data_IF_192955481621
#
_entry.id   IF_192955481621
#
_cell.length_a   1.000
_cell.length_b   1.000
_cell.length_c   1.000
_cell.angle_alpha   90.00
_cell.angle_beta   90.00
_cell.angle_gamma   90.00
#
_symmetry.space_group_name_H-M   'P 1'
#
loop_
_entity.id
_entity.type
_entity.pdbx_description
1 polymer ?
#
# COMPACT_ATOMS: atom_id res chain seq x y z
N UNK A 1 11.18 -13.41 1.48
CA UNK A 1 9.76 -12.58 1.00
C UNK A 1 10.30 -11.09 1.96
N UNK A 2 8.96 -10.21 1.20
CA UNK A 2 9.64 -8.57 1.75
C UNK A 2 8.32 -8.04 2.26
N UNK A 3 7.92 -7.85 3.33
CA UNK A 3 6.89 -6.96 3.79
C UNK A 3 6.68 -5.63 3.99
N UNK A 4 6.13 -4.95 3.23
CA UNK A 4 5.63 -3.31 3.13
C UNK A 4 4.21 -3.16 4.30
N UNK A 5 4.39 -2.29 5.78
CA UNK A 5 3.83 -2.28 6.19
C UNK A 5 3.45 -0.92 6.65
N UNK A 6 1.93 -0.19 6.64
CA UNK A 6 2.15 1.27 7.32
C UNK A 6 1.34 1.90 7.63
N UNK A 7 0.84 3.24 7.77
CA UNK A 7 -0.21 3.56 7.84
C UNK A 7 -0.26 5.37 7.09
N UNK A 8 -1.17 5.69 6.25
CA UNK A 8 -1.05 7.08 5.93
C UNK A 8 -2.64 8.10 6.04
N UNK A 9 -2.38 8.77 7.24
CA UNK A 9 -3.59 9.62 7.32
C UNK A 9 -3.84 10.72 6.50
N UNK A 10 -5.53 10.37 6.34
CA UNK A 10 -6.31 11.55 5.37
C UNK A 10 -6.83 12.28 5.78
N UNK A 11 -6.84 13.28 4.99
CA UNK A 11 -7.33 14.75 5.36
C UNK A 11 -9.25 13.98 5.11
N UNK A 12 -10.02 14.43 5.88
CA UNK A 12 -11.17 13.93 5.73
C UNK A 12 -11.88 14.33 4.58
N UNK A 13 -12.04 15.62 4.28
CA UNK A 13 -12.78 16.35 3.02
C UNK A 13 -12.16 15.23 2.16
N UNK A 14 -11.12 14.52 1.83
CA UNK A 14 -10.41 14.29 0.78
C UNK A 14 -10.49 12.63 0.60
N UNK A 15 -11.18 12.24 1.25
CA UNK A 15 -11.45 10.61 1.68
C UNK A 15 -11.57 10.02 0.38
N UNK A 16 -12.56 10.54 -0.08
CA UNK A 16 -13.37 9.79 -1.15
C UNK A 16 -12.58 9.61 -2.50
N UNK A 17 -11.80 10.55 -2.58
CA UNK A 17 -10.85 10.98 -3.68
C UNK A 17 -9.85 10.36 -3.39
N UNK A 18 -9.19 10.18 -2.18
CA UNK A 18 -7.92 9.35 -2.03
C UNK A 18 -8.44 7.67 -2.43
N UNK A 19 -9.49 7.62 -1.62
CA UNK A 19 -9.75 5.69 -1.84
C UNK A 19 -9.99 5.41 -2.95
N UNK A 20 -10.27 6.54 -4.05
CA UNK A 20 -10.48 6.23 -5.67
C UNK A 20 -9.37 5.74 -5.94
N UNK A 21 -8.23 6.72 -5.58
CA UNK A 21 -6.74 6.50 -6.21
C UNK A 21 -6.16 4.97 -5.74
N UNK A 22 -6.36 4.68 -4.39
CA UNK A 22 -5.86 3.60 -3.78
C UNK A 22 -6.76 2.69 -4.65
N UNK A 23 -7.88 2.64 -4.88
CA UNK A 23 -8.69 1.09 -5.71
C UNK A 23 -7.58 1.15 -7.17
N UNK A 24 -7.44 2.20 -7.39
CA UNK A 24 -6.56 2.12 -8.92
C UNK A 24 -5.27 1.39 -8.91
N UNK A 25 -4.39 2.04 -7.81
CA UNK A 25 -3.29 1.53 -7.63
C UNK A 25 -3.48 -0.14 -7.13
N UNK A 26 -4.09 -0.83 -6.47
CA UNK A 26 -4.52 -1.68 -6.06
C UNK A 26 -4.50 -2.63 -7.15
N UNK A 27 -5.58 -2.01 -8.38
CA UNK A 27 -6.34 -2.74 -9.18
C UNK A 27 -4.75 -3.29 -10.22
N UNK A 28 -4.22 -2.33 -10.58
CA UNK A 28 -2.87 -2.45 -11.36
C UNK A 28 -1.61 -3.20 -10.51
N UNK A 29 -1.55 -2.81 -9.46
CA UNK A 29 -0.36 -3.78 -8.66
C UNK A 29 -0.72 -5.06 -8.16
N UNK A 30 -1.60 -5.44 -7.99
CA UNK A 30 -2.62 -7.20 -7.67
C UNK A 30 -1.97 -7.92 -9.62
N UNK A 31 -1.77 -7.09 -9.99
CA UNK A 31 -1.10 -8.28 -11.40
C UNK A 31 0.64 -8.11 -11.47
N UNK A 32 1.09 -7.56 -11.25
CA UNK A 32 2.40 -7.14 -10.93
C UNK A 32 2.88 -8.68 -10.90
N UNK A 33 3.75 -8.77 -11.18
CA UNK A 33 4.89 -10.26 -10.97
C UNK A 33 5.54 -10.27 -9.73
N UNK A 34 5.58 -11.29 -8.98
CA UNK A 34 5.94 -11.15 -7.93
C UNK A 34 5.21 -10.68 -7.05
N UNK A 35 4.11 -9.70 -6.33
CA UNK A 35 3.14 -9.40 -5.93
C UNK A 35 2.08 -10.35 -5.47
N UNK A 36 2.33 -10.64 -3.94
CA UNK A 36 1.72 -11.64 -3.60
C UNK A 36 0.47 -10.97 -2.69
N UNK A 37 0.50 -9.68 -2.10
CA UNK A 37 -0.71 -8.91 -1.63
C UNK A 37 -0.34 -7.56 -1.24
N UNK A 38 -0.94 -6.99 -1.82
CA UNK A 38 -1.58 -5.62 -1.66
C UNK A 38 -3.11 -4.73 -1.22
N UNK A 39 -2.86 -4.68 -0.20
CA UNK A 39 -4.00 -4.11 0.71
C UNK A 39 -4.18 -2.76 1.02
N UNK A 40 -4.95 -2.08 0.92
CA UNK A 40 -5.39 -1.64 2.03
C UNK A 40 -6.25 -1.15 2.48
N UNK A 41 -6.79 -1.04 3.77
CA UNK A 41 -8.32 -0.84 5.00
C UNK A 41 -8.06 0.84 5.59
N UNK A 42 -8.82 0.47 5.70
CA UNK A 42 -9.27 1.80 7.02
C UNK A 42 -9.29 0.60 7.80
N UNK A 43 -9.05 1.65 9.07
CA UNK A 43 -8.16 1.38 10.53
C UNK A 43 -9.96 1.47 10.67
N UNK A 44 -10.21 0.64 11.30
CA UNK A 44 -11.61 0.52 12.29
C UNK A 44 -12.09 1.31 13.81
N UNK A 45 -11.29 1.79 14.22
CA UNK A 45 -11.53 3.30 14.94
C UNK A 45 -11.23 4.47 14.50
N UNK A 46 -10.77 4.55 13.19
CA UNK A 46 -10.31 6.02 12.56
C UNK A 46 -10.66 5.65 11.20
N UNK A 47 -11.90 6.22 10.28
CA UNK A 47 -12.16 5.71 9.43
C UNK A 47 -11.29 7.07 8.00
N UNK A 48 -10.55 7.92 8.91
CA UNK A 48 -9.44 8.66 7.88
C UNK A 48 -7.95 8.40 8.10
N UNK A 49 -7.62 7.09 9.21
CA UNK A 49 -6.41 6.18 8.74
C UNK A 49 -6.78 5.31 8.04
N UNK A 50 -5.63 5.28 6.89
CA UNK A 50 -5.13 4.11 5.71
C UNK A 50 -4.46 3.15 6.53
N UNK A 51 -4.80 1.82 6.11
CA UNK A 51 -3.62 0.70 7.15
C UNK A 51 -2.72 0.10 5.52
N UNK A 52 -1.67 -0.13 5.12
CA UNK A 52 -1.45 -1.24 4.23
C UNK A 52 -0.74 -1.87 4.24
N UNK A 53 -0.99 -3.08 3.59
CA UNK A 53 -0.18 -4.38 3.80
C UNK A 53 0.47 -4.65 2.39
N UNK A 54 1.30 -5.42 2.11
CA UNK A 54 1.89 -5.65 0.93
C UNK A 54 3.23 -6.59 1.18
N UNK A 55 3.09 -7.68 -0.03
CA UNK A 55 3.88 -9.06 -0.08
C UNK A 55 4.54 -9.19 -1.06
N UNK A 56 5.91 -9.28 -1.26
CA UNK A 56 6.71 -9.47 -2.50
C UNK A 56 7.87 -10.41 -2.43
N UNK A 57 7.59 -10.94 -3.70
CA UNK A 57 8.47 -12.04 -3.70
C UNK A 57 10.00 -12.02 -3.70
N UNK A 58 10.82 -10.51 -3.70
CA UNK A 58 12.21 -10.07 -3.79
C UNK A 58 11.84 -8.66 -4.46
N UNK A 59 13.27 -8.55 -3.76
CA UNK A 59 12.96 -6.76 -4.04
C UNK A 59 13.25 -6.70 -5.67
N UNK A 60 13.53 -7.29 -6.31
CA UNK A 60 13.44 -6.65 -7.88
C UNK A 60 12.03 -6.52 -7.99
N UNK A 61 10.95 -7.66 -7.53
CA UNK A 61 9.87 -7.31 -7.82
C UNK A 61 9.33 -5.78 -7.28
N UNK A 62 9.61 -5.90 -5.95
CA UNK A 62 9.38 -4.27 -5.26
C UNK A 62 10.02 -2.99 -5.99
N UNK A 63 10.75 -2.96 -6.46
CA UNK A 63 11.70 -2.54 -6.97
C UNK A 63 10.96 -1.47 -8.60
N UNK A 64 10.83 -2.79 -9.37
CA UNK A 64 9.98 -2.55 -10.53
C UNK A 64 8.48 -1.97 -10.21
N UNK A 65 7.42 -2.22 -9.19
CA UNK A 65 6.49 -1.59 -8.53
C UNK A 65 6.89 -0.41 -8.46
N UNK A 66 8.08 0.20 -7.61
CA UNK A 66 8.46 1.53 -6.77
C UNK A 66 8.39 2.23 -8.60
N UNK A 67 8.99 1.97 -9.64
CA UNK A 67 9.58 2.10 -10.85
C UNK A 67 7.81 2.16 -11.54
N UNK A 68 7.28 1.55 -11.70
CA UNK A 68 5.90 1.56 -13.01
C UNK A 68 5.17 3.02 -12.58
N UNK A 69 4.67 2.91 -13.52
CA UNK A 69 3.78 4.16 -13.92
C UNK A 69 2.43 4.28 -13.15
N UNK A 70 2.06 3.25 -12.46
CA UNK A 70 0.51 3.27 -11.94
C UNK A 70 1.06 3.71 -10.05
N UNK A 71 2.43 3.40 -9.85
CA UNK A 71 3.19 3.45 -8.65
C UNK A 71 2.95 5.21 -8.89
N UNK A 72 3.65 5.77 -9.65
CA UNK A 72 3.88 7.42 -9.78
C UNK A 72 2.62 8.15 -10.23
N UNK A 73 1.86 7.54 -10.83
CA UNK A 73 0.28 7.89 -10.68
C UNK A 73 -0.26 7.89 -9.23
N UNK A 74 0.05 7.14 -8.79
CA UNK A 74 -0.83 6.98 -7.43
C UNK A 74 -0.17 7.76 -6.26
N UNK A 75 1.62 7.93 -6.44
CA UNK A 75 2.11 9.31 -5.48
C UNK A 75 1.70 10.59 -5.90
N UNK A 76 1.55 10.93 -7.15
CA UNK A 76 1.11 12.07 -7.78
C UNK A 76 -0.76 12.68 -7.22
N UNK A 77 -1.47 11.75 -6.85
CA UNK A 77 -2.79 11.79 -6.63
C UNK A 77 -3.21 11.81 -5.13
N UNK A 78 -2.37 11.18 -4.71
CA UNK A 78 -2.25 10.99 -3.21
C UNK A 78 -2.00 11.93 -2.33
N UNK A 79 -1.16 12.63 -2.44
CA UNK A 79 0.30 13.82 -2.30
C UNK A 79 -0.37 14.52 -1.59
N UNK A 80 -0.83 15.53 -2.11
CA UNK A 80 -2.39 16.22 -1.35
C UNK A 80 -3.16 16.16 -0.98
N UNK A 81 -3.59 14.35 -0.80
CA UNK A 81 -4.96 14.07 0.14
C UNK A 81 -4.89 13.71 1.78
N UNK A 82 -3.34 13.78 2.33
CA UNK A 82 -2.71 13.22 3.17
C UNK A 82 -2.51 14.04 4.21
N UNK A 83 -3.17 13.70 5.45
CA UNK A 83 -3.18 15.07 6.60
C UNK A 83 -1.69 15.18 7.77
N UNK A 84 -0.79 14.09 6.96
CA UNK A 84 0.49 14.13 7.57
C UNK A 84 1.10 13.16 7.08
N UNK A 85 2.53 12.86 7.54
CA UNK A 85 3.47 12.32 6.81
C UNK A 85 3.21 10.70 6.64
N UNK A 86 2.94 10.17 5.83
CA UNK A 86 3.28 8.31 5.95
C UNK A 86 4.24 7.66 6.93
N UNK A 87 3.90 6.54 7.33
CA UNK A 87 4.38 6.10 8.57
C UNK A 87 4.82 4.48 7.53
N UNK A 88 5.56 4.03 6.34
CA UNK A 88 5.59 3.30 5.63
C UNK A 88 7.27 2.36 6.41
N UNK A 89 6.94 0.75 6.68
CA UNK A 89 8.20 -0.18 7.06
C UNK A 89 8.34 -0.69 5.80
N UNK A 90 9.70 -1.52 5.54
CA UNK A 90 9.57 -2.74 5.04
C UNK A 90 10.17 -4.30 6.20
N UNK A 91 10.03 -4.65 5.70
CA UNK A 91 10.59 -6.15 6.62
C UNK A 91 11.07 -7.07 5.74
N UNK A 92 12.58 -7.15 5.74
CA UNK A 92 13.19 -8.25 5.11
C UNK A 92 13.42 -9.46 5.43
N UNK A 93 13.45 -10.77 5.15
CA UNK A 93 13.57 -11.92 4.92
C UNK A 93 12.59 -12.85 5.59
N UNK A 94 11.31 -11.79 5.57
CA UNK A 94 10.15 -12.48 6.12
C UNK A 94 9.86 -14.05 5.36
N UNK A 95 9.63 -14.78 6.68
CA UNK A 95 8.64 -15.92 6.06
C UNK A 95 7.89 -16.33 6.92
N UNK A 96 6.51 -17.40 6.50
CA UNK A 96 5.04 -17.39 6.88
C UNK A 96 5.02 -18.55 6.99
N UNK A 97 4.16 -19.37 8.03
CA UNK A 97 3.23 -20.06 7.86
C UNK A 97 2.15 -20.21 8.71
N UNK A 98 0.81 -20.67 8.35
CA UNK A 98 -0.20 -20.53 8.62
C UNK A 98 0.14 -20.44 10.55
N UNK A 99 -1.09 -19.95 11.16
CA UNK A 99 -0.78 -19.29 12.62
C UNK A 99 -1.65 -20.79 13.27
N UNK A 100 -2.43 -20.86 13.09
CA UNK A 100 -3.70 -21.98 13.71
C UNK A 100 -3.24 -22.94 12.33
N UNK A 101 -2.93 -24.64 12.83
CA UNK A 101 -2.26 -25.72 12.20
C UNK A 101 -3.27 -26.97 12.52
#
# INVERSE_FOLDING_TARGET
MILVTGTLPLQPSQKDAALDAVREVQRHTRSEPGNHAYEFALDIDDDHRLRIHEEWASDEALNEHMASAHFAAFLERIGDKLAGAPEVVRWDGATSRPLFE
#
